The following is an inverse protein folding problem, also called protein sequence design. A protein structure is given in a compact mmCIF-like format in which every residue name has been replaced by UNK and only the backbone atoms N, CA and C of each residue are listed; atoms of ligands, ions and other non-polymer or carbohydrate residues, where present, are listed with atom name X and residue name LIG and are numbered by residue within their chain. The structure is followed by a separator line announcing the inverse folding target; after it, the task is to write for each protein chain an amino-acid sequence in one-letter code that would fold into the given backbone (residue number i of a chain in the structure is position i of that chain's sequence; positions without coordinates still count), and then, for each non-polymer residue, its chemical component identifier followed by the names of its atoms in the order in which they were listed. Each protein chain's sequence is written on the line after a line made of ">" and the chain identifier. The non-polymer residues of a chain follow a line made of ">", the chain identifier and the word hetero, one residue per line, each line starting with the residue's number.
data_IF_650548196404
#
_entry.id   IF_650548196404
#
_cell.length_a   1.000
_cell.length_b   1.000
_cell.length_c   1.000
_cell.angle_alpha   90.00
_cell.angle_beta   90.00
_cell.angle_gamma   90.00
#
_symmetry.space_group_name_H-M   'P 1'
#
loop_
_entity.id
_entity.type
_entity.pdbx_description
1 polymer ?
#
# COMPACT_ATOMS: atom_id res chain seq x y z
N UNK A 1 15.29 12.47 1.26
CA UNK A 1 14.28 13.48 2.20
C UNK A 1 14.04 14.65 1.12
N UNK A 2 13.23 15.87 1.21
CA UNK A 2 12.89 16.70 0.54
C UNK A 2 14.33 17.96 1.18
N UNK A 3 15.28 18.26 0.65
CA UNK A 3 15.94 19.17 0.79
C UNK A 3 15.81 20.92 -0.05
N UNK A 4 15.07 20.98 -1.25
CA UNK A 4 14.77 22.24 -1.37
C UNK A 4 13.29 22.00 -1.82
N UNK A 5 12.50 22.88 -1.96
CA UNK A 5 10.99 23.13 -2.01
C UNK A 5 10.48 22.74 -3.85
N UNK A 6 12.15 22.57 -4.69
CA UNK A 6 11.58 22.33 -6.24
C UNK A 6 11.36 21.25 -6.38
N UNK A 7 11.53 19.97 -5.06
CA UNK A 7 11.42 18.69 -5.37
C UNK A 7 10.32 18.36 -4.85
N UNK A 8 9.49 19.20 -4.48
CA UNK A 8 8.12 18.40 -3.89
C UNK A 8 7.41 18.14 -4.72
N UNK A 9 6.96 17.96 -6.01
CA UNK A 9 6.39 17.54 -6.62
C UNK A 9 6.84 16.16 -6.48
N UNK A 10 8.22 15.37 -7.35
CA UNK A 10 8.09 14.12 -6.57
C UNK A 10 8.25 13.67 -5.54
N UNK A 11 7.55 14.44 -4.48
CA UNK A 11 7.49 13.66 -3.30
C UNK A 11 5.79 13.63 -3.00
N UNK A 12 4.98 14.69 -3.89
CA UNK A 12 3.55 14.64 -3.54
C UNK A 12 2.47 13.69 -4.44
N UNK A 13 3.91 13.47 -5.88
CA UNK A 13 3.46 12.20 -6.88
C UNK A 13 2.67 11.02 -6.19
N UNK A 14 3.64 10.84 -4.96
CA UNK A 14 2.56 9.54 -4.37
C UNK A 14 1.00 9.53 -4.42
N UNK A 15 0.16 10.86 -3.76
CA UNK A 15 -0.79 11.27 -3.55
C UNK A 15 -2.02 11.22 -5.25
N UNK A 16 -1.15 10.91 -6.03
CA UNK A 16 -1.79 10.93 -7.51
C UNK A 16 -2.15 9.92 -7.77
N UNK A 17 -3.45 9.52 -8.50
CA UNK A 17 -3.10 7.94 -8.86
C UNK A 17 -3.07 7.97 -10.09
N UNK A 18 -3.22 8.86 -11.08
CA UNK A 18 -2.85 9.03 -12.26
C UNK A 18 -1.24 8.62 -12.44
N UNK A 19 -0.57 8.59 -11.38
CA UNK A 19 1.35 8.69 -11.36
C UNK A 19 1.24 7.63 -10.43
N UNK A 20 0.27 7.01 -9.89
CA UNK A 20 0.79 5.66 -9.33
C UNK A 20 0.87 4.77 -10.47
N UNK A 21 2.45 4.18 -10.46
CA UNK A 21 3.02 3.16 -10.87
C UNK A 21 3.92 2.30 -10.27
N UNK A 22 3.78 0.72 -10.15
CA UNK A 22 4.62 -0.03 -9.16
C UNK A 22 6.15 0.47 -9.62
N UNK A 23 7.48 -0.16 -8.83
CA UNK A 23 8.65 0.39 -9.70
C UNK A 23 9.27 -1.18 -9.77
N UNK A 24 10.24 -1.84 -10.13
CA UNK A 24 10.36 -2.84 -10.48
C UNK A 24 10.36 -3.97 -9.36
N UNK A 25 11.05 -2.91 -8.04
CA UNK A 25 11.52 -3.77 -6.82
C UNK A 25 9.98 -3.81 -6.28
N UNK A 26 9.19 -2.79 -6.29
CA UNK A 26 7.85 -3.33 -5.63
C UNK A 26 6.96 -4.56 -6.22
N UNK A 27 7.22 -4.67 -7.60
CA UNK A 27 6.64 -5.36 -8.59
C UNK A 27 7.49 -6.87 -8.28
N UNK A 28 8.43 -7.02 -7.97
CA UNK A 28 9.10 -8.10 -7.53
C UNK A 28 8.78 -8.41 -5.84
N UNK A 29 8.73 -7.77 -4.83
CA UNK A 29 7.81 -7.66 -4.16
C UNK A 29 6.53 -7.88 -3.85
N UNK A 30 5.67 -7.70 -4.23
CA UNK A 30 4.37 -8.25 -4.51
C UNK A 30 4.02 -9.47 -5.52
N UNK A 31 5.39 -9.77 -6.06
CA UNK A 31 5.13 -11.16 -6.46
C UNK A 31 6.18 -12.54 -5.61
N UNK A 32 6.62 -12.16 -4.48
CA UNK A 32 6.95 -13.01 -3.59
C UNK A 32 6.17 -13.61 -2.55
N UNK A 33 6.55 -14.83 -2.28
CA UNK A 33 5.39 -15.86 -1.66
C UNK A 33 4.67 -14.97 -0.43
N UNK A 34 3.75 -14.85 -0.19
CA UNK A 34 3.10 -14.53 0.93
C UNK A 34 2.63 -12.99 0.89
N UNK A 35 2.98 -12.43 -0.06
CA UNK A 35 2.97 -10.94 -0.48
C UNK A 35 1.17 -11.00 -1.22
N UNK A 36 0.85 -11.89 -1.71
CA UNK A 36 -0.60 -11.45 -2.32
C UNK A 36 -1.60 -12.09 -1.01
N UNK A 37 -1.46 -12.70 0.07
CA UNK A 37 -2.65 -13.11 1.23
C UNK A 37 -2.08 -11.69 2.15
N UNK A 38 -1.08 -11.30 2.05
CA UNK A 38 -1.37 -9.94 2.85
C UNK A 38 -1.95 -8.50 2.46
N UNK A 39 -1.44 -8.85 1.16
CA UNK A 39 -2.46 -7.33 -0.05
C UNK A 39 -3.99 -7.79 0.26
N UNK A 40 -4.37 -8.80 -0.37
CA UNK A 40 -5.62 -9.25 -0.10
C UNK A 40 -6.43 -9.11 0.69
N UNK A 41 -6.04 -9.47 2.23
CA UNK A 41 -6.55 -9.62 3.43
C UNK A 41 -6.63 -8.10 4.03
N UNK A 42 -5.99 -7.15 3.71
CA UNK A 42 -5.74 -6.14 3.63
C UNK A 42 -6.95 -5.42 2.77
N UNK A 43 -6.88 -5.90 1.01
CA UNK A 43 -7.79 -4.78 0.45
C UNK A 43 -9.40 -5.23 0.78
N UNK A 44 -9.74 -7.25 1.33
CA UNK A 44 -10.76 -7.32 1.78
C UNK A 44 -11.39 -6.58 3.01
N UNK A 45 -10.46 -5.56 4.01
CA UNK A 45 -11.16 -5.55 5.16
C UNK A 45 -11.34 -3.94 4.34
N UNK A 46 -10.57 -3.33 3.64
CA UNK A 46 -10.94 -1.80 3.15
C UNK A 46 -12.23 -2.13 2.87
N UNK A 47 -12.81 -2.95 1.50
CA UNK A 47 -13.79 -3.08 0.64
C UNK A 47 -15.13 -2.76 1.52
N UNK A 48 -15.32 -3.28 2.93
CA UNK A 48 -16.10 -3.06 4.03
C UNK A 48 -15.72 -1.88 4.95
N UNK A 49 -14.68 -1.62 5.24
CA UNK A 49 -14.92 -0.40 6.59
C UNK A 49 -15.53 0.55 6.43
N UNK A 50 -15.55 1.15 6.94
CA UNK A 50 -16.41 2.78 7.53
C UNK A 50 -15.83 3.42 8.22
N UNK A 51 -15.67 4.83 8.78
CA UNK A 51 -14.93 5.72 9.35
C UNK A 51 -13.95 6.45 8.89
N UNK A 52 -12.95 6.39 10.24
CA UNK A 52 -11.59 7.41 9.99
C UNK A 52 -10.42 7.13 9.65
N UNK A 53 -10.21 7.57 8.52
CA UNK A 53 -8.66 6.86 7.68
C UNK A 53 -7.79 6.22 8.95
N UNK A 54 -7.53 6.59 10.06
CA UNK A 54 -6.25 6.22 10.37
C UNK A 54 -6.89 5.05 11.66
N UNK A 55 -8.31 4.61 11.80
CA UNK A 55 -8.97 3.85 12.44
C UNK A 55 -8.93 3.01 11.34
N UNK A 56 -9.48 3.44 10.39
CA UNK A 56 -9.94 1.68 8.84
C UNK A 56 -7.97 1.26 8.76
N UNK A 57 -7.11 2.08 8.76
CA UNK A 57 -5.96 1.37 8.27
C UNK A 57 -5.46 0.80 9.69
N UNK A 58 -5.34 1.44 10.72
CA UNK A 58 -4.35 0.06 11.84
C UNK A 58 -5.88 -1.40 11.78
N UNK A 59 -6.92 -1.08 11.69
CA UNK A 59 -7.43 -2.35 11.94
C UNK A 59 -7.60 -2.82 10.34
N UNK A 60 -7.10 -2.75 9.70
CA UNK A 60 -6.77 -3.09 8.07
C UNK A 60 -5.60 -4.23 8.28
N UNK A 61 -4.72 -3.04 8.88
CA UNK A 61 -3.15 -4.02 8.95
C UNK A 61 -3.19 -5.23 10.46
N UNK A 62 -4.39 -5.07 10.95
CA UNK A 62 -4.78 -5.91 12.26
C UNK A 62 -5.28 -6.79 11.57
N UNK A 63 -6.17 -6.94 10.53
CA UNK A 63 -6.80 -8.41 9.90
C UNK A 63 -5.98 -8.87 8.96
N UNK A 64 -5.11 -7.90 7.94
CA UNK A 64 -4.31 -8.42 7.12
C UNK A 64 -3.23 -9.56 8.19
N UNK A 65 -2.54 -8.68 9.10
CA UNK A 65 -1.77 -9.79 10.06
C UNK A 65 -2.25 -11.18 10.82
N UNK A 66 -3.96 -10.69 11.03
CA UNK A 66 -4.22 -12.26 11.56
C UNK A 66 -4.56 -13.11 10.51
N UNK A 67 -4.88 -12.71 9.24
CA UNK A 67 -4.73 -13.61 8.28
C UNK A 67 -4.49 -14.16 7.05
N UNK A 68 -3.15 -14.06 7.49
CA UNK A 68 -1.93 -14.34 6.57
C UNK A 68 -0.93 -14.50 7.48
N UNK A 69 -1.05 -14.26 8.75
CA UNK A 69 0.02 -14.53 10.19
C UNK A 69 1.28 -14.01 9.48
N UNK A 70 1.54 -13.17 8.67
CA UNK A 70 2.81 -12.41 8.67
C UNK A 70 3.29 -10.90 9.64
N UNK A 71 4.38 -10.74 9.92
CA UNK A 71 4.71 -9.58 10.93
C UNK A 71 5.91 -8.99 10.36
N UNK A 72 6.31 -8.12 11.14
CA UNK A 72 6.95 -6.95 10.67
C UNK A 72 7.40 -6.84 9.20
N UNK A 73 8.77 -6.83 8.14
CA UNK A 73 8.63 -6.38 7.03
C UNK A 73 7.71 -7.23 5.63
N UNK A 74 7.06 -8.34 6.29
CA UNK A 74 6.59 -9.26 5.54
C UNK A 74 4.99 -8.79 5.54
N UNK A 75 4.77 -7.78 6.71
CA UNK A 75 3.70 -7.70 6.48
C UNK A 75 3.65 -6.41 6.21
N UNK A 76 4.33 -5.25 6.43
CA UNK A 76 4.09 -4.05 6.04
C UNK A 76 5.09 -3.79 4.60
N UNK A 77 6.02 -4.77 3.88
CA UNK A 77 6.20 -4.38 2.83
C UNK A 77 5.81 -4.72 1.46
N UNK A 78 4.64 -5.66 1.62
CA UNK A 78 3.31 -5.93 0.62
C UNK A 78 2.62 -4.62 0.78
N UNK A 79 2.07 -4.52 1.37
CA UNK A 79 1.36 -3.32 1.85
C UNK A 79 1.45 -2.40 0.99
N UNK A 80 2.75 -1.69 1.91
CA UNK A 80 3.56 -0.61 1.04
C UNK A 80 3.79 -0.68 -0.77
N UNK A 81 4.00 -1.67 -0.55
CA UNK A 81 4.56 -2.07 -2.02
C UNK A 81 3.24 -1.68 -3.38
N UNK A 82 1.85 -2.16 -2.63
CA UNK A 82 0.95 -2.31 -3.19
C UNK A 82 0.14 -0.79 -3.31
N UNK A 83 0.44 0.08 -1.70
CA UNK A 83 -0.28 1.39 -1.79
C UNK A 83 0.26 2.39 -2.27
N UNK A 84 1.57 2.56 -2.42
CA UNK A 84 2.09 3.55 -2.64
C UNK A 84 3.41 3.42 -4.38
N UNK A 85 3.44 2.18 -4.81
CA UNK A 85 4.58 1.73 -5.85
C UNK A 85 5.99 1.32 -5.37
N UNK A 86 6.12 2.06 -4.37
CA UNK A 86 7.52 2.35 -3.96
C UNK A 86 8.11 1.21 -2.72
N UNK A 87 9.35 0.61 -2.46
CA UNK A 87 9.69 0.00 -1.18
C UNK A 87 10.41 0.73 -0.19
N UNK A 88 10.27 2.64 -0.15
CA UNK A 88 10.57 3.15 0.66
C UNK A 88 9.79 4.14 1.06
N UNK A 89 9.88 4.85 1.79
CA UNK A 89 8.84 6.52 1.91
C UNK A 89 8.93 6.63 2.63
N UNK A 90 7.55 7.81 3.59
CA UNK A 90 7.29 8.22 4.48
C UNK A 90 6.49 7.15 5.56
N UNK A 91 6.08 7.48 6.79
CA UNK A 91 5.65 6.46 7.41
C UNK A 91 3.34 6.18 6.59
N UNK A 92 3.71 4.88 6.45
CA UNK A 92 2.37 4.10 5.87
C UNK A 92 1.18 4.37 6.12
N UNK A 93 0.66 4.79 7.52
CA UNK A 93 -0.36 5.09 8.17
C UNK A 93 -0.77 6.63 7.60
N UNK A 94 0.34 7.71 7.91
CA UNK A 94 0.32 8.76 7.61
C UNK A 94 -0.35 9.17 6.26
N UNK A 95 0.64 8.25 5.11
CA UNK A 95 0.61 8.00 3.57
C UNK A 95 -0.89 7.88 3.37
N UNK A 96 -1.39 6.84 4.29
CA UNK A 96 -2.88 6.11 4.00
C UNK A 96 -4.08 7.25 4.43
N UNK A 97 -3.83 8.00 5.49
CA UNK A 97 -4.66 8.97 6.04
C UNK A 97 -4.70 10.25 4.77
N UNK A 98 -3.67 10.39 4.07
CA UNK A 98 -4.21 11.67 3.02
C UNK A 98 -4.46 11.06 1.94
N UNK A 99 -3.75 9.71 1.03
CA UNK A 99 -4.20 8.98 0.39
C UNK A 99 -5.84 8.81 0.32
N UNK A 100 -6.26 8.12 1.59
CA UNK A 100 -7.71 7.71 1.42
C UNK A 100 -8.09 6.87 0.79
N UNK A 101 -9.32 6.17 1.73
CA UNK A 101 -9.69 4.46 1.42
C UNK A 101 -10.09 3.84 0.13
N UNK A 102 -10.31 5.28 -0.76
CA UNK A 102 -10.89 4.98 -2.03
C UNK A 102 -9.87 4.86 -3.07
N UNK A 103 -8.95 5.70 -3.33
CA UNK A 103 -7.23 5.58 -3.87
C UNK A 103 -6.72 4.29 -3.33
N UNK A 104 -6.76 4.11 -1.95
CA UNK A 104 -5.94 2.74 -1.59
C UNK A 104 -6.54 1.54 -2.09
N UNK A 105 -8.04 1.71 -1.95
CA UNK A 105 -8.81 0.11 -3.04
C UNK A 105 -8.42 0.03 -4.27
N UNK A 106 -8.26 1.43 -5.17
CA UNK A 106 -7.82 1.38 -6.45
C UNK A 106 -6.34 0.85 -6.82
N UNK A 107 -5.61 1.14 -6.34
CA UNK A 107 -4.74 0.68 -6.27
C UNK A 107 -4.20 -0.80 -5.52
N UNK A 108 -4.54 -1.15 -4.45
CA UNK A 108 -4.49 -2.61 -3.96
C UNK A 108 -5.12 -3.59 -5.45
N UNK A 109 -6.06 -2.71 -6.16
CA UNK A 109 -6.75 -3.88 -7.33
C UNK A 109 -5.52 -3.59 -8.58
N UNK A 110 -4.95 -2.44 -8.62
CA UNK A 110 -3.70 -2.42 -9.66
C UNK A 110 -2.65 -3.43 -9.35
N UNK A 111 -2.38 -3.43 -7.82
CA UNK A 111 -0.96 -4.19 -7.66
C UNK A 111 -1.72 -5.82 -7.49
N UNK A 112 -2.75 -6.34 -7.51
CA UNK A 112 -3.00 -7.76 -7.60
C UNK A 112 -2.99 -8.06 -9.19
N UNK A 113 -3.29 -7.25 -10.34
CA UNK A 113 -3.01 -7.50 -11.37
C UNK A 113 -2.00 -7.62 -11.66
N UNK A 114 -0.16 -6.78 -11.40
CA UNK A 114 0.56 -7.54 -11.00
C UNK A 114 1.18 -8.33 -10.82
N UNK A 115 0.33 -9.24 -9.26
CA UNK A 115 0.56 -10.20 -8.80
C UNK A 115 0.06 -11.47 -9.75
N UNK A 116 -0.62 -11.34 -10.43
CA UNK A 116 -1.24 -12.10 -11.26
C UNK A 116 -0.43 -12.77 -12.59
N UNK A 117 0.23 -11.60 -12.99
CA UNK A 117 1.27 -11.84 -14.20
C UNK A 117 2.40 -12.25 -13.84
N UNK A 118 3.16 -12.44 -13.17
CA UNK A 118 4.56 -12.76 -12.24
C UNK A 118 4.12 -14.27 -11.90
#
# INVERSE_FOLDING_TARGET
>A
ELTTLAEIGDHIDLFFDERYSPSQEARRLLAAPGAREVVGAFGAYLNRAQGDAAEIYAAAIRHAKEKSGARGKDLFMPVRAALTGKIKGPELDKVFVILGKESAVKRLKRAEQEIIKA
#
